data_IF_636966489403
#
_entry.id   IF_636966489403
#
_cell.length_a   1.000
_cell.length_b   1.000
_cell.length_c   1.000
_cell.angle_alpha   90.00
_cell.angle_beta   90.00
_cell.angle_gamma   90.00
#
_symmetry.space_group_name_H-M   'P 1'
#
loop_
_entity.id
_entity.type
_entity.pdbx_description
1 polymer ?
#
# COMPACT_ATOMS: atom_id res chain seq x y z
N UNK A 1 1.73 -6.18 15.65
CA UNK A 1 0.77 -4.80 14.90
C UNK A 1 1.59 -4.86 13.90
N UNK A 2 1.01 -4.72 12.88
CA UNK A 2 0.86 -4.59 11.26
C UNK A 2 1.79 -3.31 10.91
N UNK A 3 2.56 -3.10 10.70
CA UNK A 3 3.18 -1.54 9.87
C UNK A 3 2.30 -0.93 9.22
N UNK A 4 0.97 -0.10 9.55
CA UNK A 4 0.75 0.21 8.63
C UNK A 4 0.91 1.53 7.75
N UNK A 5 1.93 2.06 8.42
CA UNK A 5 3.19 3.14 7.78
C UNK A 5 3.50 2.58 6.11
N UNK A 6 3.49 1.33 5.32
CA UNK A 6 3.55 1.42 4.46
C UNK A 6 2.30 1.99 3.36
N UNK A 7 1.52 2.38 3.82
CA UNK A 7 -0.13 2.74 2.96
C UNK A 7 0.01 4.41 3.71
N UNK A 8 -0.04 4.84 2.60
CA UNK A 8 -0.54 6.51 2.38
C UNK A 8 -1.89 6.64 4.25
N UNK A 9 -1.47 7.37 4.62
CA UNK A 9 -2.60 7.64 6.11
C UNK A 9 -3.64 7.84 5.33
N UNK A 10 -4.01 7.96 4.55
CA UNK A 10 -5.90 8.17 4.35
C UNK A 10 -6.20 7.24 3.59
N UNK A 11 -5.60 6.30 3.39
CA UNK A 11 -5.44 4.61 2.78
C UNK A 11 -5.42 3.67 4.10
N UNK A 12 -4.84 3.80 5.17
CA UNK A 12 -4.48 3.01 6.09
C UNK A 12 -6.04 2.26 6.98
N UNK A 13 -7.09 3.33 6.98
CA UNK A 13 -8.01 2.30 7.51
C UNK A 13 -8.55 1.04 6.60
N UNK A 14 -8.71 1.72 5.10
CA UNK A 14 -8.52 0.60 4.02
C UNK A 14 -8.20 -0.37 4.13
N UNK A 15 -6.85 -0.22 4.36
CA UNK A 15 -5.74 -1.24 4.29
C UNK A 15 -5.94 -2.02 5.48
N UNK A 16 -6.29 -1.42 6.38
CA UNK A 16 -6.84 -2.28 7.92
C UNK A 16 -8.24 -2.95 7.58
N UNK A 17 -8.90 -2.96 7.00
CA UNK A 17 -10.22 -3.63 6.73
C UNK A 17 -9.88 -4.47 5.79
N UNK A 18 -9.15 -4.44 4.45
CA UNK A 18 -8.42 -5.60 3.48
C UNK A 18 -7.32 -6.47 4.54
N UNK A 19 -6.38 -6.53 5.25
CA UNK A 19 -5.75 -7.21 5.87
C UNK A 19 -7.40 -8.04 7.18
N UNK A 20 -8.14 -7.47 7.71
CA UNK A 20 -8.99 -7.83 8.64
C UNK A 20 -9.62 -8.89 7.48
N UNK A 21 -10.07 -8.96 6.63
CA UNK A 21 -10.58 -9.26 5.33
C UNK A 21 -9.64 -10.64 4.98
N UNK A 22 -8.70 -10.56 4.45
CA UNK A 22 -7.64 -11.60 4.09
C UNK A 22 -7.42 -12.75 5.68
N UNK A 23 -7.17 -12.14 6.52
CA UNK A 23 -6.70 -13.05 8.13
C UNK A 23 -7.97 -13.98 8.04
N UNK A 24 -9.39 -13.06 7.76
CA UNK A 24 -10.87 -13.90 8.55
C UNK A 24 -10.90 -14.94 6.96
N UNK A 25 -10.47 -14.70 5.48
CA UNK A 25 -10.87 -15.79 4.64
C UNK A 25 -9.96 -16.89 4.39
N UNK A 26 -8.39 -16.23 4.92
CA UNK A 26 -7.16 -17.02 5.15
C UNK A 26 -7.65 -18.75 6.08
N UNK A 27 -8.25 -17.87 7.45
CA UNK A 27 -9.15 -18.73 9.00
C UNK A 27 -9.50 -19.61 7.74
N UNK A 28 -10.63 -19.41 7.22
CA UNK A 28 -12.02 -19.89 6.91
C UNK A 28 -11.65 -21.08 5.58
N UNK A 29 -10.42 -20.42 4.79
CA UNK A 29 -9.88 -21.49 4.10
C UNK A 29 -9.53 -22.82 4.47
N UNK A 30 -8.96 -22.36 5.82
CA UNK A 30 -7.83 -23.77 5.91
C UNK A 30 -9.33 -24.47 7.23
N UNK A 31 -10.10 -24.20 7.94
CA UNK A 31 -11.16 -24.76 8.36
C UNK A 31 -11.40 -26.22 7.32
N UNK A 32 -12.13 -25.18 6.11
CA UNK A 32 -12.84 -25.75 5.05
C UNK A 32 -12.26 -26.66 4.12
N UNK A 33 -10.65 -26.77 4.68
CA UNK A 33 -9.66 -27.66 3.65
C UNK A 33 -10.13 -29.29 4.33
N UNK A 34 -9.55 -28.81 6.05
CA UNK A 34 -9.74 -29.97 7.12
C UNK A 34 -10.42 -30.15 7.08
N UNK A 35 -12.04 -30.26 6.56
CA UNK A 35 -13.10 -30.84 6.39
C UNK A 35 -13.63 -31.47 4.87
N UNK A 36 -12.80 -31.71 4.24
CA UNK A 36 -12.75 -31.54 2.86
C UNK A 36 -13.44 -31.06 1.93
N UNK A 37 -13.84 -29.94 2.49
CA UNK A 37 -15.19 -28.86 1.17
C UNK A 37 -14.08 -27.86 0.82
N UNK A 38 -13.72 -28.59 -0.29
CA UNK A 38 -12.63 -27.90 -1.58
C UNK A 38 -13.13 -27.00 -2.48
N UNK A 39 -14.45 -26.86 -2.88
CA UNK A 39 -14.88 -26.05 -3.37
C UNK A 39 -14.92 -24.43 -2.82
N UNK A 40 -15.40 -24.93 -1.53
CA UNK A 40 -16.13 -23.58 -0.37
C UNK A 40 -14.63 -22.88 -0.04
N UNK A 41 -13.54 -23.71 0.32
CA UNK A 41 -11.95 -23.24 0.19
C UNK A 41 -11.36 -22.46 -0.74
N UNK A 42 -11.63 -23.09 -1.87
CA UNK A 42 -11.05 -22.46 -2.95
C UNK A 42 -11.84 -21.32 -3.49
N UNK A 43 -13.22 -20.71 -2.86
CA UNK A 43 -13.36 -19.44 -2.95
C UNK A 43 -13.34 -18.64 -2.01
N UNK A 44 -12.90 -19.07 -0.69
CA UNK A 44 -12.44 -18.18 -0.08
C UNK A 44 -11.02 -17.70 -0.25
N UNK A 45 -10.11 -18.92 -0.98
CA UNK A 45 -8.84 -18.64 -1.09
C UNK A 45 -8.65 -17.44 -2.57
N UNK A 46 -9.44 -17.25 -3.81
CA UNK A 46 -10.04 -16.47 -4.40
C UNK A 46 -10.29 -14.69 -3.52
N UNK A 47 -11.09 -15.06 -2.71
CA UNK A 47 -11.30 -13.93 -2.13
C UNK A 47 -9.61 -13.40 -1.05
N UNK A 48 -8.90 -13.88 -0.40
CA UNK A 48 -7.57 -13.60 0.02
C UNK A 48 -6.67 -13.38 -1.26
N UNK A 49 -6.64 -13.78 -2.28
CA UNK A 49 -5.58 -13.37 -3.49
C UNK A 49 -6.06 -11.89 -4.06
N UNK A 50 -7.63 -11.48 -3.92
CA UNK A 50 -8.10 -10.36 -3.94
C UNK A 50 -7.54 -9.30 -2.91
N UNK A 51 -7.95 -9.65 -1.91
CA UNK A 51 -7.09 -8.92 -0.87
C UNK A 51 -5.70 -8.38 -0.63
N UNK A 52 -5.28 -9.44 -1.25
CA UNK A 52 -3.65 -8.82 -1.45
C UNK A 52 -3.22 -8.05 -2.44
N UNK A 53 -4.15 -8.63 -3.35
CA UNK A 53 -4.31 -7.89 -5.05
C UNK A 53 -4.57 -6.10 -4.53
N UNK A 54 -5.53 -5.83 -3.63
CA UNK A 54 -5.72 -4.54 -3.33
C UNK A 54 -4.80 -3.83 -2.19
N UNK A 55 -4.12 -4.69 -0.82
CA UNK A 55 -3.17 -3.89 -0.54
C UNK A 55 -1.74 -3.69 -1.53
N UNK A 56 -1.19 -4.35 -2.50
CA UNK A 56 -0.22 -4.26 -3.31
C UNK A 56 -0.89 -2.82 -3.91
N UNK A 57 -1.70 -2.77 -4.32
CA UNK A 57 -1.99 -1.38 -5.48
C UNK A 57 -2.36 0.05 -3.94
N UNK A 58 -2.48 -0.27 -3.01
CA UNK A 58 -2.41 0.93 -2.08
C UNK A 58 -1.18 0.60 -1.81
N UNK A 59 0.03 0.07 -1.35
CA UNK A 59 1.25 0.33 -1.17
C UNK A 59 2.12 0.82 -2.65
N UNK A 60 1.82 0.37 -3.33
CA UNK A 60 2.06 0.89 -5.00
C UNK A 60 1.77 2.37 -4.85
N UNK A 61 0.94 3.12 -4.38
CA UNK A 61 0.36 4.38 -4.51
C UNK A 61 1.04 4.93 -3.43
N UNK A 62 1.75 4.36 -2.23
CA UNK A 62 2.27 5.43 -1.69
C UNK A 62 3.36 5.67 -1.94
N UNK A 63 3.79 4.25 -2.57
CA UNK A 63 5.59 4.62 -3.27
C UNK A 63 5.81 5.62 -4.39
N UNK A 64 4.71 5.61 -5.04
CA UNK A 64 4.58 6.68 -6.12
C UNK A 64 4.63 8.22 -5.52
N UNK A 65 3.59 8.10 -4.57
CA UNK A 65 3.59 9.29 -3.99
C UNK A 65 4.83 9.58 -3.47
N UNK A 66 5.99 9.57 -2.45
CA UNK A 66 6.86 9.46 -1.78
C UNK A 66 7.65 10.00 -3.20
N UNK A 67 7.75 9.14 -4.28
CA UNK A 67 8.79 9.35 -5.31
C UNK A 67 8.37 10.66 -6.26
N UNK A 68 7.46 10.79 -5.91
CA UNK A 68 7.09 12.26 -6.74
C UNK A 68 7.34 13.59 -5.89
N UNK A 69 7.11 13.35 -4.02
CA UNK A 69 7.31 14.15 -2.82
C UNK A 69 8.89 13.97 -3.30
N UNK A 70 9.69 13.38 -3.24
CA UNK A 70 11.18 13.41 -3.31
C UNK A 70 11.42 14.73 -4.65
N UNK A 71 10.92 14.09 -5.83
CA UNK A 71 11.25 15.04 -7.25
C UNK A 71 10.72 16.35 -6.83
N UNK A 72 9.97 16.35 -6.26
CA UNK A 72 8.92 17.98 -6.42
C UNK A 72 10.20 18.92 -5.23
N UNK A 73 11.17 18.31 -3.98
CA UNK A 73 11.56 18.90 -3.10
C UNK A 73 13.21 18.87 -3.52
N UNK A 74 13.44 18.27 -4.88
CA UNK A 74 14.69 18.09 -5.44
C UNK A 74 14.61 19.61 -6.47
N UNK A 75 13.34 19.55 -7.24
CA UNK A 75 13.22 20.60 -7.97
C UNK A 75 13.57 22.18 -7.00
N UNK A 76 12.31 22.07 -6.19
CA UNK A 76 12.48 23.42 -4.96
C UNK A 76 13.65 23.52 -4.21
N UNK A 77 14.88 22.90 -4.55
CA UNK A 77 15.99 22.51 -3.91
C UNK A 77 17.08 23.65 -5.07
N UNK A 78 17.04 23.16 -6.62
CA UNK A 78 17.72 23.79 -7.29
C UNK A 78 17.13 25.11 -8.02
N UNK A 79 15.90 25.24 -7.92
CA UNK A 79 14.92 26.37 -7.78
C UNK A 79 15.63 27.56 -7.05
N UNK A 80 15.58 27.20 -5.29
CA UNK A 80 16.60 28.50 -4.85
C UNK A 80 18.08 28.44 -4.69
N UNK A 81 18.44 27.45 -5.12
CA UNK A 81 20.18 27.84 -5.26
C UNK A 81 19.93 28.41 -7.15
N UNK A 82 19.33 28.88 -7.47
CA UNK A 82 19.92 29.36 -8.78
C UNK A 82 19.66 31.05 -8.47
N UNK A 83 18.27 31.16 -7.77
CA UNK A 83 17.62 32.26 -7.39
C UNK A 83 19.07 33.09 -6.47
N UNK A 84 19.53 31.82 -5.80
CA UNK A 84 20.49 32.60 -4.89
C UNK A 84 22.15 32.97 -6.17
N UNK A 85 22.19 32.16 -6.96
CA UNK A 85 23.39 32.29 -7.67
C UNK A 85 23.48 33.53 -8.21
N UNK A 86 21.93 33.89 -9.08
CA UNK A 86 21.54 35.19 -9.49
C UNK A 86 21.97 36.51 -8.85
N UNK A 87 21.46 36.43 -7.38
CA UNK A 87 21.67 37.56 -6.27
C UNK A 87 23.07 37.45 -6.33
N UNK A 88 23.68 36.67 -5.90
CA UNK A 88 25.17 36.91 -5.82
C UNK A 88 25.97 37.67 -7.23
N UNK A 89 25.54 37.59 -8.40
CA UNK A 89 25.82 38.01 -9.60
C UNK A 89 25.52 39.36 -9.91
N UNK A 90 24.84 40.00 -9.31
CA UNK A 90 23.99 41.51 -9.34
C UNK A 90 24.65 42.00 -8.19
#
# INVERSE_FOLDING_TARGET
>A
MTKLTMFLEKDQEQAKSELDKYDANFISALNLVAQGEFGEAADQHRKVAQSLEKLEKLKATKELCDTAWLILKQIEGRQKQDELLERLRR
#
